data_IF_791085702693
#
_entry.id   IF_791085702693
#
_cell.length_a   1.000
_cell.length_b   1.000
_cell.length_c   1.000
_cell.angle_alpha   90.00
_cell.angle_beta   90.00
_cell.angle_gamma   90.00
#
_symmetry.space_group_name_H-M   'P 1'
#
loop_
_entity.id
_entity.type
_entity.pdbx_description
1 polymer ?
#
# COMPACT_ATOMS: atom_id res chain seq x y z
N UNK A 1 -16.24 -1.56 2.11
CA UNK A 1 -15.79 -1.99 3.30
C UNK A 1 -15.39 -0.91 4.27
N UNK A 2 -15.28 -1.04 5.24
CA UNK A 2 -14.69 0.25 6.77
C UNK A 2 -13.23 0.04 6.35
N UNK A 3 -12.96 1.22 5.98
CA UNK A 3 -11.62 1.49 5.93
C UNK A 3 -11.44 1.97 7.09
N UNK A 4 -10.79 1.49 8.19
CA UNK A 4 -10.46 1.56 9.37
C UNK A 4 -9.19 2.05 9.07
N UNK A 5 -9.29 3.40 8.83
CA UNK A 5 -7.87 4.08 8.78
C UNK A 5 -7.22 3.59 10.73
N UNK A 6 -6.20 3.11 10.48
CA UNK A 6 -5.49 2.36 11.33
C UNK A 6 -4.52 4.04 11.54
N UNK A 7 -5.32 4.31 12.80
CA UNK A 7 -5.24 5.77 13.51
C UNK A 7 -3.81 5.30 14.35
N UNK A 8 -2.35 5.15 13.57
CA UNK A 8 -1.20 4.90 13.99
C UNK A 8 -0.91 5.89 14.71
N UNK A 9 -0.90 6.34 15.83
CA UNK A 9 -0.63 7.93 16.55
C UNK A 9 1.05 7.87 16.31
N UNK A 10 1.75 9.14 15.36
CA UNK A 10 3.13 9.24 15.21
C UNK A 10 3.02 10.29 15.99
N UNK A 11 3.76 10.20 16.83
CA UNK A 11 4.40 11.57 17.96
C UNK A 11 6.00 12.08 17.34
N UNK A 12 5.93 13.31 17.84
CA UNK A 12 7.37 14.22 16.88
C UNK A 12 7.91 14.48 18.37
N UNK A 13 9.02 14.06 18.24
CA UNK A 13 10.10 14.45 19.34
C UNK A 13 11.34 15.37 18.46
N UNK A 14 11.60 16.30 19.29
CA UNK A 14 13.00 17.36 18.93
C UNK A 14 13.75 16.64 19.93
N UNK A 15 14.83 16.73 19.24
CA UNK A 15 15.96 15.63 19.70
C UNK A 15 17.24 17.17 20.18
N UNK A 16 17.56 16.59 21.66
CA UNK A 16 18.29 17.58 22.58
C UNK A 16 19.73 17.53 21.26
N UNK A 17 20.43 16.64 21.24
CA UNK A 17 21.09 16.16 20.47
C UNK A 17 21.09 15.47 19.16
N UNK A 18 21.52 16.01 18.16
CA UNK A 18 21.19 15.99 17.05
C UNK A 18 22.14 14.17 16.68
N UNK A 19 21.02 13.56 15.98
CA UNK A 19 21.35 12.13 15.05
C UNK A 19 21.86 12.46 14.35
N UNK A 20 23.37 12.43 13.84
CA UNK A 20 23.58 12.46 12.66
C UNK A 20 23.22 14.65 12.35
N UNK A 21 22.69 14.59 11.22
CA UNK A 21 21.91 16.00 10.88
C UNK A 21 20.70 16.02 11.34
N UNK A 22 19.98 14.71 11.80
CA UNK A 22 18.49 14.95 12.32
C UNK A 22 18.31 15.69 13.34
N UNK A 23 17.25 16.62 13.28
CA UNK A 23 17.29 17.50 14.76
C UNK A 23 15.72 17.08 15.03
N UNK A 24 14.92 16.27 14.57
CA UNK A 24 13.57 16.03 14.59
C UNK A 24 13.43 14.66 14.66
N UNK A 25 12.54 14.12 15.35
CA UNK A 25 12.09 12.71 14.49
C UNK A 25 10.87 12.28 15.26
N UNK A 26 10.32 12.01 13.98
CA UNK A 26 8.47 11.12 14.25
C UNK A 26 8.62 9.34 14.10
N UNK A 27 8.14 9.11 15.25
CA UNK A 27 8.03 7.70 15.71
C UNK A 27 6.62 7.56 15.58
N UNK A 28 6.33 6.04 15.23
CA UNK A 28 4.76 5.50 15.73
C UNK A 28 5.14 4.02 16.90
N UNK A 29 3.93 3.73 17.06
CA UNK A 29 3.64 2.13 17.51
C UNK A 29 4.12 1.19 16.53
N UNK A 30 4.95 0.42 17.12
CA UNK A 30 5.44 -0.65 16.43
C UNK A 30 4.44 -1.95 16.92
N UNK A 31 3.44 -2.29 16.50
CA UNK A 31 2.61 -3.49 16.30
C UNK A 31 2.56 -4.43 15.56
N UNK A 32 2.24 -5.81 15.77
CA UNK A 32 2.15 -6.90 15.05
C UNK A 32 0.90 -7.78 15.26
N UNK A 33 0.29 -7.64 14.14
CA UNK A 33 -1.18 -8.97 14.42
C UNK A 33 -0.70 -9.92 14.26
N UNK A 34 -1.15 -10.67 15.27
CA UNK A 34 -0.73 -12.21 14.97
C UNK A 34 -1.91 -12.78 14.95
N UNK A 35 -1.85 -13.29 13.55
CA UNK A 35 -3.03 -14.05 13.58
C UNK A 35 -3.39 -15.33 14.32
N UNK A 36 -2.59 -16.33 14.82
CA UNK A 36 -2.20 -17.59 15.69
C UNK A 36 -3.03 -17.43 16.58
N UNK A 37 -2.35 -16.10 17.41
CA UNK A 37 -3.36 -15.97 18.81
C UNK A 37 -4.42 -15.06 18.49
N UNK A 38 -4.38 -14.38 17.42
CA UNK A 38 -5.67 -12.92 17.39
C UNK A 38 -5.46 -12.39 18.35
N UNK A 39 -4.12 -12.04 18.51
CA UNK A 39 -3.79 -10.16 19.24
C UNK A 39 -2.94 -9.73 19.00
N UNK A 40 -3.01 -8.33 19.10
CA UNK A 40 -2.22 -7.53 18.44
C UNK A 40 -1.07 -7.07 19.46
N UNK A 41 -0.11 -7.50 19.38
CA UNK A 41 1.10 -7.37 20.09
C UNK A 41 2.01 -5.79 20.25
N UNK A 42 2.23 -5.03 21.05
CA UNK A 42 3.22 -4.37 21.30
C UNK A 42 4.97 -4.30 21.46
N UNK A 43 5.05 -3.96 20.55
CA UNK A 43 6.82 -4.28 20.60
C UNK A 43 7.47 -2.86 20.51
N UNK A 44 6.94 -2.00 20.89
CA UNK A 44 7.49 -0.74 21.76
C UNK A 44 7.39 0.45 20.39
N UNK A 45 8.39 1.11 19.89
CA UNK A 45 8.38 2.16 18.98
C UNK A 45 8.85 1.81 17.62
N UNK A 46 8.84 2.53 16.73
CA UNK A 46 9.85 2.82 15.50
C UNK A 46 9.14 3.66 14.55
N UNK A 47 10.87 4.48 14.05
CA UNK A 47 10.27 5.61 12.80
C UNK A 47 9.25 5.24 12.04
N UNK A 48 8.55 6.67 12.14
CA UNK A 48 7.39 6.39 10.95
C UNK A 48 7.96 6.42 9.67
N UNK A 49 9.10 6.96 9.12
CA UNK A 49 9.48 6.97 7.75
C UNK A 49 11.04 6.93 8.03
N UNK A 50 11.58 6.24 7.00
CA UNK A 50 13.02 6.12 6.67
C UNK A 50 13.65 7.82 6.99
N UNK A 51 14.55 7.99 7.46
CA UNK A 51 15.47 9.20 7.58
C UNK A 51 16.88 9.35 6.24
N UNK A 52 17.09 10.18 5.55
CA UNK A 52 17.84 10.03 4.95
C UNK A 52 19.51 11.29 5.97
N UNK A 53 19.81 10.37 6.64
CA UNK A 53 21.35 10.92 6.86
C UNK A 53 22.26 10.70 6.58
N UNK A 54 23.74 11.78 7.05
CA UNK A 54 24.70 11.44 6.58
C UNK A 54 25.91 10.86 7.26
N UNK A 55 26.04 10.00 7.03
CA UNK A 55 27.42 9.06 8.17
C UNK A 55 28.55 8.87 6.92
N UNK A 56 29.24 8.75 7.54
CA UNK A 56 30.76 9.24 6.95
C UNK A 56 30.80 9.70 6.17
N UNK A 57 30.20 11.06 5.97
CA UNK A 57 30.15 11.76 4.40
C UNK A 57 28.97 11.47 3.12
N UNK A 58 28.35 10.00 3.07
CA UNK A 58 27.18 9.79 2.57
C UNK A 58 25.78 9.63 2.76
N UNK A 59 24.70 10.22 2.02
CA UNK A 59 23.58 9.96 2.81
C UNK A 59 23.17 8.46 2.24
N UNK A 60 22.94 8.43 3.58
CA UNK A 60 22.35 6.58 4.00
C UNK A 60 20.79 6.91 4.55
N UNK A 61 20.02 5.50 4.47
CA UNK A 61 18.79 6.05 4.72
C UNK A 61 19.15 4.95 6.19
N UNK A 62 18.17 5.67 7.28
CA UNK A 62 17.94 5.33 8.61
C UNK A 62 17.14 5.18 9.50
N UNK A 63 16.50 4.30 9.94
CA UNK A 63 15.92 4.21 10.69
C UNK A 63 16.11 3.11 12.02
N UNK A 64 14.99 3.14 12.77
CA UNK A 64 14.98 2.53 14.43
C UNK A 64 14.21 2.07 15.11
N UNK A 65 14.08 1.16 15.89
CA UNK A 65 13.19 0.60 16.74
C UNK A 65 13.47 1.02 17.61
N UNK A 66 12.66 0.62 19.02
CA UNK A 66 12.60 0.93 20.74
C UNK A 66 11.91 -0.13 20.85
N UNK A 67 12.39 -1.26 21.62
CA UNK A 67 11.61 -2.06 22.62
C UNK A 67 11.07 -1.55 23.74
N UNK A 68 10.04 -2.05 23.91
CA UNK A 68 9.58 -1.96 25.95
C UNK A 68 10.61 -2.66 26.64
N UNK A 69 10.30 -1.90 27.83
CA UNK A 69 11.09 -2.68 29.27
C UNK A 69 10.43 -3.72 28.82
N UNK A 70 11.11 -4.89 29.12
CA UNK A 70 10.48 -6.33 28.91
C UNK A 70 10.07 -7.05 28.00
N UNK A 71 9.40 -8.27 28.33
CA UNK A 71 8.46 -8.90 26.54
C UNK A 71 7.52 -7.87 26.17
N UNK A 72 7.20 -7.68 24.91
CA UNK A 72 6.04 -8.01 24.17
C UNK A 72 4.60 -7.39 24.91
N UNK A 73 3.43 -6.40 24.77
CA UNK A 73 2.20 -7.10 25.50
C UNK A 73 1.30 -7.24 24.84
N UNK A 74 0.22 -7.26 25.30
CA UNK A 74 -1.39 -7.41 24.49
C UNK A 74 -2.19 -6.80 24.20
N UNK A 75 -1.62 -5.15 24.74
CA UNK A 75 -1.77 -4.14 24.63
C UNK A 75 -0.80 -2.77 24.44
N UNK A 76 -0.94 -2.31 23.33
CA UNK A 76 0.13 -0.43 23.57
C UNK A 76 -1.03 -0.01 24.87
N UNK A 77 0.35 0.94 25.43
CA UNK A 77 -0.01 1.54 26.49
C UNK A 77 -1.43 2.24 26.55
N UNK A 78 -1.93 2.38 27.51
CA UNK A 78 -3.32 2.96 28.13
C UNK A 78 -3.15 4.49 27.55
N UNK A 79 -3.06 5.10 26.26
CA UNK A 79 -3.00 7.01 26.36
C UNK A 79 -3.67 7.47 27.19
N UNK A 80 -3.10 8.36 27.84
CA UNK A 80 -4.02 9.06 29.38
C UNK A 80 -5.11 10.03 28.06
N UNK A 81 -5.97 9.48 28.13
CA UNK A 81 -7.35 10.34 27.36
C UNK A 81 -7.22 11.47 27.65
N UNK A 82 -6.91 12.66 26.54
CA UNK A 82 -6.77 14.34 26.74
C UNK A 82 -7.74 14.49 28.29
N UNK A 83 -7.14 15.35 29.08
CA UNK A 83 -8.42 15.91 30.01
C UNK A 83 -9.75 16.40 29.21
N UNK A 84 -10.71 15.67 29.08
CA UNK A 84 -12.03 16.43 28.56
C UNK A 84 -12.26 17.74 29.44
N UNK A 85 -11.83 18.61 28.86
CA UNK A 85 -12.31 19.89 29.22
C UNK A 85 -13.92 20.06 27.87
N UNK A 86 -14.42 19.28 28.41
CA UNK A 86 -15.60 19.97 27.42
C UNK A 86 -15.89 21.43 26.92
N UNK A 87 -14.78 21.72 25.99
CA UNK A 87 -15.02 22.99 25.24
C UNK A 87 -15.38 22.18 23.91
N UNK A 88 -16.65 22.26 23.86
CA UNK A 88 -17.95 22.10 22.51
C UNK A 88 -17.03 23.67 21.91
N UNK A 89 -16.13 23.67 21.48
CA UNK A 89 -15.62 24.43 19.99
C UNK A 89 -16.55 24.53 19.03
N UNK A 90 -17.70 25.21 19.47
CA UNK A 90 -19.32 25.01 18.40
C UNK A 90 -18.51 25.92 17.23
N UNK A 91 -18.81 24.97 16.08
CA UNK A 91 -18.36 25.49 14.53
C UNK A 91 -19.55 27.57 14.74
N UNK A 92 -19.11 28.19 14.32
CA UNK A 92 -19.38 29.65 13.82
C UNK A 92 -20.67 29.15 13.28
N UNK A 93 -21.63 30.43 13.86
CA UNK A 93 -22.94 30.25 12.98
C UNK A 93 -22.97 29.74 11.79
N UNK A 94 -22.50 30.36 10.44
CA UNK A 94 -22.04 30.43 9.23
C UNK A 94 -21.37 29.23 8.70
N UNK A 95 -21.03 28.49 9.65
CA UNK A 95 -20.00 27.45 9.25
C UNK A 95 -20.84 26.46 9.66
N UNK A 96 -21.56 26.59 10.69
CA UNK A 96 -23.03 25.33 11.25
C UNK A 96 -23.94 25.72 10.67
N UNK A 97 -24.21 26.85 9.42
CA UNK A 97 -25.06 26.73 9.03
C UNK A 97 -25.12 25.65 7.12
N UNK A 98 -23.87 26.50 6.80
CA UNK A 98 -23.20 25.50 5.47
C UNK A 98 -23.03 23.99 5.76
N UNK A 99 -22.52 23.74 6.98
CA UNK A 99 -22.49 21.89 7.64
C UNK A 99 -23.85 21.40 7.27
N UNK A 100 -24.62 22.04 7.91
CA UNK A 100 -26.21 21.53 8.10
C UNK A 100 -26.47 21.88 6.06
N UNK A 101 -26.28 22.55 5.61
CA UNK A 101 -26.99 21.99 4.06
C UNK A 101 -26.11 21.40 3.67
N UNK A 102 -25.25 20.90 3.63
CA UNK A 102 -24.43 19.51 3.17
C UNK A 102 -24.69 18.43 3.69
N UNK A 103 -25.09 18.42 5.10
CA UNK A 103 -25.80 17.10 5.79
C UNK A 103 -27.65 16.87 5.08
N UNK A 104 -28.05 18.13 4.23
CA UNK A 104 -28.94 17.76 3.95
C UNK A 104 -29.02 17.21 2.28
N UNK A 105 -28.12 17.86 1.68
CA UNK A 105 -28.07 17.44 0.13
C UNK A 105 -27.68 16.02 0.44
N UNK A 106 -27.15 15.57 1.82
CA UNK A 106 -26.07 13.94 1.56
C UNK A 106 -27.78 13.18 1.71
N UNK A 107 -28.17 13.73 2.51
CA UNK A 107 -29.47 13.04 2.90
C UNK A 107 -30.15 12.75 2.27
N UNK A 108 -30.51 13.75 0.72
CA UNK A 108 -31.49 13.82 -0.35
C UNK A 108 -30.70 12.99 -1.26
N UNK A 109 -29.24 12.96 -1.47
CA UNK A 109 -29.39 11.73 -2.54
C UNK A 109 -29.25 10.58 -1.51
N UNK A 110 -29.07 10.39 -0.34
CA UNK A 110 -28.70 8.79 0.30
C UNK A 110 -30.16 7.94 0.10
N UNK A 111 -31.33 9.30 0.19
CA UNK A 111 -32.56 8.93 -0.25
C UNK A 111 -32.93 8.06 -1.63
N UNK A 112 -32.09 8.39 -2.15
CA UNK A 112 -32.30 8.34 -4.21
C UNK A 112 -31.26 6.93 -4.44
N UNK A 113 -30.36 6.41 -3.47
CA UNK A 113 -29.49 5.66 -3.79
C UNK A 113 -30.28 4.06 -3.56
N UNK A 114 -29.88 3.73 -5.16
CA UNK A 114 -30.41 2.01 -5.39
C UNK A 114 -30.43 1.31 -4.54
N UNK A 115 -30.39 0.33 -3.94
CA UNK A 115 -30.26 -0.91 -3.46
C UNK A 115 -28.78 -1.29 -3.63
N UNK A 116 -28.28 -2.00 -3.07
CA UNK A 116 -27.11 -2.67 -2.77
C UNK A 116 -27.61 -3.85 -3.62
N UNK A 117 -26.26 -4.75 -3.93
CA UNK A 117 -26.65 -5.93 -4.59
C UNK A 117 -26.41 -6.56 -3.16
N UNK A 118 -27.52 -7.63 -3.32
CA UNK A 118 -27.88 -8.94 -2.08
C UNK A 118 -27.40 -10.21 -2.55
N UNK A 119 -27.23 -11.16 -1.53
CA UNK A 119 -26.75 -12.29 -2.08
C UNK A 119 -28.06 -12.95 -2.38
N UNK A 120 -29.24 -12.61 -2.66
CA UNK A 120 -30.41 -13.20 -3.41
C UNK A 120 -30.22 -12.34 -4.84
N UNK A 121 -30.51 -11.46 -4.82
CA UNK A 121 -29.82 -10.74 -6.52
C UNK A 121 -28.58 -11.42 -7.33
N UNK A 122 -27.64 -11.67 -6.44
CA UNK A 122 -26.49 -12.39 -6.98
C UNK A 122 -26.59 -14.01 -7.66
N UNK A 123 -27.51 -14.43 -6.67
CA UNK A 123 -27.62 -15.84 -7.09
C UNK A 123 -29.21 -15.30 -8.34
N UNK A 124 -29.74 -14.84 -8.90
CA UNK A 124 -30.54 -14.68 -9.77
C UNK A 124 -30.01 -14.93 -10.86
N UNK A 125 -28.63 -14.22 -11.37
CA UNK A 125 -27.44 -14.34 -12.34
C UNK A 125 -27.45 -15.50 -12.70
N UNK A 126 -27.60 -16.73 -11.99
CA UNK A 126 -27.27 -18.04 -12.21
C UNK A 126 -28.59 -18.39 -13.21
N UNK A 127 -29.84 -18.04 -12.99
CA UNK A 127 -31.05 -18.57 -13.23
C UNK A 127 -31.30 -18.34 -14.44
N UNK A 128 -30.43 -17.63 -15.33
CA UNK A 128 -30.40 -17.02 -16.70
C UNK A 128 -29.20 -17.81 -17.52
N UNK A 129 -28.40 -18.70 -16.95
CA UNK A 129 -26.83 -19.09 -17.05
C UNK A 129 -26.91 -20.56 -16.49
N UNK A 130 -26.26 -21.66 -17.32
CA UNK A 130 -26.15 -22.74 -16.54
C UNK A 130 -24.44 -22.25 -16.00
N UNK A 131 -24.61 -22.32 -14.73
CA UNK A 131 -23.49 -21.68 -13.50
C UNK A 131 -22.54 -22.85 -13.43
N UNK A 132 -22.60 -24.45 -13.51
CA UNK A 132 -22.06 -25.82 -13.36
C UNK A 132 -21.13 -25.27 -14.52
N UNK A 133 -21.99 -25.43 -15.71
CA UNK A 133 -20.71 -25.20 -17.16
C UNK A 133 -20.23 -24.25 -17.33
N UNK A 134 -20.77 -22.81 -16.99
CA UNK A 134 -19.95 -21.69 -16.90
C UNK A 134 -18.73 -21.73 -15.84
N UNK A 135 -18.79 -22.32 -14.81
CA UNK A 135 -17.55 -22.07 -13.88
C UNK A 135 -16.65 -23.35 -14.02
N UNK A 136 -17.28 -24.86 -14.83
CA UNK A 136 -16.34 -25.59 -15.49
C UNK A 136 -15.33 -25.05 -16.68
N UNK A 137 -16.21 -24.95 -17.27
CA UNK A 137 -15.06 -23.90 -18.75
C UNK A 137 -14.39 -23.28 -18.02
N UNK A 138 -14.28 -22.29 -17.66
CA UNK A 138 -13.49 -21.27 -17.18
C UNK A 138 -11.97 -21.84 -16.01
N UNK A 139 -12.52 -23.06 -15.48
CA UNK A 139 -11.72 -23.62 -14.60
C UNK A 139 -11.02 -24.27 -15.03
N UNK A 140 -11.44 -24.76 -16.18
CA UNK A 140 -10.85 -25.96 -17.77
C UNK A 140 -10.17 -25.22 -18.45
N UNK A 141 -10.01 -23.75 -18.66
CA UNK A 141 -9.25 -23.00 -19.13
C UNK A 141 -8.37 -22.57 -18.12
N UNK A 142 -8.53 -22.09 -16.92
CA UNK A 142 -7.54 -21.67 -16.58
C UNK A 142 -6.37 -22.90 -16.08
N UNK A 143 -6.81 -24.02 -15.71
CA UNK A 143 -5.64 -25.25 -16.05
C UNK A 143 -5.15 -25.46 -17.18
N UNK A 144 -5.87 -25.30 -18.32
CA UNK A 144 -4.93 -25.76 -19.50
C UNK A 144 -3.83 -24.15 -19.68
N UNK A 145 -4.27 -22.88 -19.01
CA UNK A 145 -3.23 -22.06 -19.40
C UNK A 145 -2.18 -22.30 -18.45
N UNK A 146 -2.19 -22.75 -17.04
CA UNK A 146 -1.15 -23.08 -15.84
C UNK A 146 -0.52 -24.04 -15.75
N UNK A 147 -0.35 -24.75 -16.59
CA UNK A 147 -0.18 -26.26 -17.14
C UNK A 147 1.53 -26.02 -17.58
N UNK A 148 2.48 -25.85 -16.66
CA UNK A 148 3.71 -25.82 -16.77
C UNK A 148 4.47 -26.62 -18.17
N UNK A 149 3.84 -28.07 -18.39
CA UNK A 149 4.55 -28.41 -18.97
C UNK A 149 4.23 -28.69 -20.60
N UNK A 150 2.80 -27.97 -20.69
CA UNK A 150 2.43 -28.00 -22.20
C UNK A 150 3.24 -26.31 -22.76
N UNK A 151 3.25 -26.45 -24.07
CA UNK A 151 3.81 -25.48 -24.41
C UNK A 151 2.92 -24.16 -25.10
N UNK A 152 3.36 -23.15 -25.81
CA UNK A 152 2.41 -21.78 -25.52
C UNK A 152 1.57 -22.21 -26.96
N UNK A 153 1.25 -23.16 -27.92
CA UNK A 153 0.66 -23.40 -28.52
C UNK A 153 -0.26 -24.66 -27.95
N UNK A 154 -0.19 -25.46 -27.23
CA UNK A 154 -1.44 -26.37 -26.41
C UNK A 154 -1.85 -25.80 -25.65
N UNK A 155 -1.67 -24.66 -24.72
CA UNK A 155 -1.81 -23.62 -24.09
C UNK A 155 -2.79 -23.00 -24.54
N UNK A 156 -2.44 -21.88 -25.54
CA UNK A 156 -3.28 -21.49 -26.01
C UNK A 156 -4.37 -22.06 -27.04
N UNK A 157 -4.23 -22.94 -27.97
CA UNK A 157 -5.67 -23.45 -28.20
C UNK A 157 -6.41 -24.01 -27.26
N UNK A 158 -5.92 -24.95 -26.11
CA UNK A 158 -6.68 -26.00 -25.05
C UNK A 158 -7.81 -24.82 -24.00
N UNK A 159 -7.31 -23.67 -24.01
CA UNK A 159 -7.53 -22.90 -22.84
C UNK A 159 -8.89 -21.60 -23.58
N UNK A 160 -8.45 -21.35 -25.29
CA UNK A 160 -9.65 -20.50 -26.47
C UNK A 160 -10.71 -21.86 -26.45
N UNK A 161 -10.25 -23.09 -26.77
CA UNK A 161 -11.57 -23.66 -26.79
C UNK A 161 -12.69 -24.16 -25.49
N UNK A 162 -12.12 -24.27 -24.25
CA UNK A 162 -12.89 -23.88 -23.18
C UNK A 162 -13.61 -22.63 -22.97
N UNK A 163 -12.54 -21.32 -22.97
CA UNK A 163 -13.39 -20.28 -23.51
C UNK A 163 -14.70 -20.02 -24.52
N UNK A 164 -14.39 -20.41 -25.75
CA UNK A 164 -15.12 -20.50 -26.49
C UNK A 164 -16.56 -20.75 -26.00
N UNK A 165 -16.88 -22.15 -25.65
CA UNK A 165 -17.54 -23.13 -25.26
C UNK A 165 -18.74 -22.09 -24.62
N UNK A 166 -18.16 -20.96 -23.99
CA UNK A 166 -18.94 -20.28 -22.47
C UNK A 166 -19.81 -18.95 -23.99
N UNK A 167 -19.56 -18.84 -24.81
CA UNK A 167 -20.29 -17.61 -25.47
C UNK A 167 -21.43 -18.19 -25.98
N UNK A 168 -21.89 -19.22 -26.27
CA UNK A 168 -23.76 -19.63 -26.58
C UNK A 168 -24.51 -19.69 -25.15
N UNK A 169 -23.75 -19.94 -24.12
CA UNK A 169 -25.09 -19.64 -22.66
C UNK A 169 -24.55 -18.26 -22.69
N UNK A 170 -23.99 -17.58 -23.17
CA UNK A 170 -23.86 -15.95 -22.32
C UNK A 170 -24.51 -15.33 -23.35
N UNK A 171 -24.61 -15.49 -25.37
CA UNK A 171 -25.69 -15.34 -25.98
C UNK A 171 -27.03 -15.43 -25.84
N UNK A 172 -27.48 -16.71 -25.14
CA UNK A 172 -28.63 -17.12 -25.03
C UNK A 172 -29.31 -16.02 -23.69
N UNK A 173 -28.56 -15.46 -22.65
CA UNK A 173 -29.16 -14.96 -21.98
C UNK A 173 -29.62 -13.95 -21.93
N UNK A 174 -30.80 -13.44 -21.55
CA UNK A 174 -31.40 -12.39 -21.49
C UNK A 174 -31.95 -11.88 -19.86
N UNK A 175 -30.86 -10.91 -19.50
CA UNK A 175 -30.76 -10.65 -18.37
C UNK A 175 -32.03 -9.29 -18.28
N UNK A 176 -33.28 -9.02 -17.17
CA UNK A 176 -34.07 -7.68 -17.03
C UNK A 176 -33.13 -6.86 -16.51
N UNK A 177 -33.83 -5.47 -16.46
CA UNK A 177 -33.00 -4.45 -16.56
C UNK A 177 -32.34 -4.06 -15.28
N UNK A 178 -33.54 -4.54 -13.98
CA UNK A 178 -32.54 -4.93 -12.85
C UNK A 178 -31.58 -5.36 -12.36
N UNK A 179 -30.82 -6.57 -13.26
CA UNK A 179 -29.76 -7.50 -13.43
C UNK A 179 -28.58 -6.61 -14.53
N UNK A 180 -28.78 -5.36 -15.13
CA UNK A 180 -28.26 -4.86 -15.98
C UNK A 180 -27.17 -3.92 -15.57
N UNK A 181 -26.37 -3.83 -14.89
CA UNK A 181 -25.36 -3.23 -13.84
C UNK A 181 -24.10 -3.85 -13.22
N UNK A 182 -23.46 -2.95 -13.22
CA UNK A 182 -22.25 -3.15 -13.15
C UNK A 182 -21.43 -3.53 -11.83
N UNK A 183 -22.33 -3.06 -11.01
CA UNK A 183 -21.93 -3.06 -9.29
C UNK A 183 -21.98 -4.17 -8.58
N UNK A 184 -22.22 -5.54 -9.69
CA UNK A 184 -22.10 -6.77 -8.89
C UNK A 184 -21.18 -8.10 -9.11
N UNK A 185 -21.02 -9.19 -8.41
CA UNK A 185 -19.97 -10.12 -8.90
C UNK A 185 -19.97 -10.81 -10.15
N UNK A 186 -21.29 -10.88 -10.03
CA UNK A 186 -21.55 -11.63 -11.66
C UNK A 186 -20.64 -10.62 -12.78
N UNK A 187 -20.94 -9.43 -12.77
CA UNK A 187 -20.17 -8.11 -13.33
C UNK A 187 -18.61 -8.17 -13.89
N UNK A 188 -18.13 -8.66 -12.36
CA UNK A 188 -16.83 -8.68 -12.11
C UNK A 188 -16.04 -10.22 -12.85
N UNK A 189 -16.87 -11.19 -12.59
CA UNK A 189 -16.48 -12.36 -13.67
C UNK A 189 -16.57 -12.58 -14.61
N UNK A 190 -17.33 -11.54 -15.81
CA UNK A 190 -17.43 -11.21 -16.62
C UNK A 190 -16.37 -10.40 -17.06
N UNK A 191 -15.97 -9.53 -16.30
CA UNK A 191 -14.59 -8.87 -16.72
C UNK A 191 -13.49 -9.63 -16.63
N UNK A 192 -13.37 -10.65 -15.64
CA UNK A 192 -11.96 -11.37 -15.73
C UNK A 192 -12.11 -12.26 -16.61
N UNK A 193 -13.20 -13.16 -17.65
CA UNK A 193 -13.39 -13.52 -18.81
C UNK A 193 -12.52 -13.13 -19.79
N UNK A 194 -12.98 -11.99 -19.87
CA UNK A 194 -12.70 -10.80 -21.10
C UNK A 194 -11.25 -10.51 -20.69
N UNK A 195 -10.72 -10.85 -19.89
CA UNK A 195 -9.14 -10.25 -19.48
C UNK A 195 -8.57 -11.91 -19.54
N UNK A 196 -9.21 -12.85 -19.21
CA UNK A 196 -8.32 -13.95 -19.43
C UNK A 196 -8.11 -14.57 -21.10
N UNK A 197 -9.55 -14.31 -21.74
CA UNK A 197 -9.64 -14.30 -23.27
C UNK A 197 -8.60 -13.21 -23.67
N UNK A 198 -8.59 -12.46 -23.63
CA UNK A 198 -7.32 -11.29 -24.29
C UNK A 198 -6.24 -11.63 -24.10
N UNK A 199 -5.72 -12.04 -23.02
CA UNK A 199 -4.24 -12.33 -22.61
C UNK A 199 -4.13 -13.66 -23.07
N UNK A 200 -4.97 -14.18 -23.49
CA UNK A 200 -4.79 -16.10 -24.42
C UNK A 200 -4.86 -15.55 -25.95
N UNK A 201 -5.79 -14.56 -26.51
CA UNK A 201 -5.81 -13.75 -27.59
C UNK A 201 -4.48 -13.12 -28.05
N UNK A 202 -3.74 -12.57 -26.87
CA UNK A 202 -2.32 -11.56 -27.67
C UNK A 202 -1.45 -12.61 -27.60
N UNK A 203 -1.34 -13.80 -26.89
CA UNK A 203 -0.02 -14.60 -26.72
C UNK A 203 0.02 -14.98 -27.66
N UNK A 204 -1.69 -15.77 -28.88
CA UNK A 204 -1.50 -16.57 -29.51
C UNK A 204 -0.95 -15.28 -30.87
N UNK A 205 -1.44 -14.58 -30.91
CA UNK A 205 -0.92 -13.28 -31.82
C UNK A 205 0.58 -13.27 -31.69
N UNK A 206 1.16 -12.65 -30.74
CA UNK A 206 2.53 -12.89 -30.36
C UNK A 206 3.60 -14.13 -31.03
N UNK A 207 2.63 -15.45 -30.64
CA UNK A 207 3.15 -16.45 -31.00
C UNK A 207 2.72 -17.11 -32.58
N UNK A 208 2.38 -16.07 -33.05
CA UNK A 208 1.49 -16.56 -34.73
C UNK A 208 0.62 -17.77 -34.42
N UNK A 209 -0.16 -18.50 -34.12
CA UNK A 209 -1.26 -19.23 -33.35
C UNK A 209 -2.45 -18.81 -33.65
N UNK A 210 -2.93 -19.66 -34.60
CA UNK A 210 -4.27 -19.92 -34.80
C UNK A 210 -4.98 -19.95 -34.20
N UNK A 211 -6.04 -19.45 -33.58
CA UNK A 211 -7.32 -19.47 -32.74
C UNK A 211 -8.66 -19.62 -33.22
N UNK A 212 -9.31 -20.59 -32.37
CA UNK A 212 -10.90 -20.40 -32.64
C UNK A 212 -11.66 -18.83 -33.04
N UNK A 213 -12.41 -18.88 -34.14
CA UNK A 213 -12.85 -17.47 -34.14
C UNK A 213 -13.76 -17.48 -33.16
N UNK A 214 -14.71 -18.79 -32.41
CA UNK A 214 -15.50 -18.06 -31.20
C UNK A 214 -14.91 -17.57 -30.13
N UNK A 215 -13.27 -17.88 -30.13
CA UNK A 215 -12.70 -16.42 -28.75
C UNK A 215 -12.89 -15.31 -29.16
N UNK A 216 -12.64 -14.95 -30.14
CA UNK A 216 -13.17 -13.27 -30.49
C UNK A 216 -14.21 -13.23 -30.67
N UNK A 217 -15.08 -13.61 -31.13
CA UNK A 217 -16.43 -13.41 -30.59
C UNK A 217 -17.19 -13.48 -29.27
N UNK A 218 -16.54 -14.19 -28.51
CA UNK A 218 -16.49 -14.03 -27.17
C UNK A 218 -16.08 -12.43 -26.37
N UNK A 219 -14.68 -11.94 -27.11
CA UNK A 219 -14.60 -11.08 -26.57
C UNK A 219 -15.02 -10.38 -26.82
N UNK A 220 -15.45 -10.12 -27.94
CA UNK A 220 -16.53 -8.83 -28.80
C UNK A 220 -17.74 -8.63 -27.83
N UNK A 221 -18.25 -9.77 -27.61
CA UNK A 221 -19.60 -9.98 -27.09
C UNK A 221 -19.04 -9.51 -25.58
N UNK A 222 -18.67 -10.05 -24.15
CA UNK A 222 -18.34 -9.76 -23.48
C UNK A 222 -18.04 -8.62 -23.43
N UNK A 223 -17.21 -7.91 -23.94
CA UNK A 223 -17.30 -6.20 -23.69
C UNK A 223 -18.16 -5.57 -24.26
N UNK A 224 -19.03 -5.94 -25.36
CA UNK A 224 -20.45 -4.83 -25.49
C UNK A 224 -21.32 -5.08 -24.27
N UNK A 225 -21.24 -6.56 -23.99
CA UNK A 225 -22.33 -6.95 -22.74
C UNK A 225 -21.96 -6.22 -21.53
N UNK A 226 -20.71 -6.19 -21.26
CA UNK A 226 -20.29 -5.07 -19.98
C UNK A 226 -20.73 -3.93 -20.15
N UNK A 227 -20.23 -3.09 -21.48
CA UNK A 227 -20.91 -1.54 -21.93
C UNK A 227 -22.33 -1.64 -21.53
N UNK A 228 -22.92 -2.24 -21.79
CA UNK A 228 -24.47 -2.42 -21.37
C UNK A 228 -24.81 -2.56 -20.04
N UNK A 229 -23.92 -3.27 -19.45
CA UNK A 229 -24.42 -3.70 -17.72
C UNK A 229 -23.95 -2.13 -17.09
N UNK A 230 -22.41 -1.08 -17.32
CA UNK A 230 -22.71 -0.58 -17.14
C UNK A 230 -23.27 0.95 -17.72
N UNK A 231 -23.97 0.98 -18.81
CA UNK A 231 -25.10 1.54 -19.24
C UNK A 231 -26.22 1.94 -17.79
N UNK A 232 -26.43 0.44 -18.36
CA UNK A 232 -27.54 0.27 -17.17
C UNK A 232 -28.24 0.47 -15.70
N UNK A 233 -26.42 0.28 -15.00
CA UNK A 233 -25.45 0.85 -13.95
C UNK A 233 -25.67 2.20 -13.74
N UNK A 234 -25.46 2.71 -14.75
CA UNK A 234 -25.72 4.61 -15.16
C UNK A 234 -26.98 4.72 -14.55
N UNK A 235 -27.70 4.22 -15.68
CA UNK A 235 -29.47 4.69 -15.40
C UNK A 235 -29.77 4.44 -14.03
N UNK A 236 -29.97 3.56 -13.42
CA UNK A 236 -29.60 2.86 -11.96
C UNK A 236 -29.67 4.17 -11.01
N UNK A 237 -28.18 4.50 -11.06
CA UNK A 237 -27.51 5.78 -10.24
C UNK A 237 -27.96 7.01 -10.88
N UNK A 238 -28.51 7.00 -11.99
CA UNK A 238 -29.00 8.53 -12.43
C UNK A 238 -27.71 9.09 -13.18
N UNK A 239 -26.82 8.75 -13.25
CA UNK A 239 -25.92 8.85 -14.31
C UNK A 239 -25.78 9.62 -15.71
N UNK A 240 -26.26 10.88 -16.09
CA UNK A 240 -26.36 11.36 -17.55
C UNK A 240 -26.09 10.76 -18.56
N UNK A 241 -24.30 10.88 -18.45
CA UNK A 241 -23.87 10.00 -19.40
C UNK A 241 -22.36 9.28 -19.14
N UNK A 242 -21.64 8.75 -19.70
CA UNK A 242 -20.32 8.24 -19.52
C UNK A 242 -19.48 9.42 -19.50
N UNK A 243 -18.49 9.70 -18.85
CA UNK A 243 -17.72 10.76 -19.54
C UNK A 243 -16.85 10.37 -20.06
N UNK A 244 -16.19 11.48 -21.15
CA UNK A 244 -15.48 11.42 -21.75
C UNK A 244 -13.85 11.37 -21.19
N UNK A 245 -12.81 10.90 -21.28
CA UNK A 245 -11.46 10.54 -21.20
C UNK A 245 -10.70 11.67 -20.67
N UNK A 246 -11.09 13.04 -21.04
CA UNK A 246 -10.94 14.10 -20.75
C UNK A 246 -11.23 14.73 -19.40
N UNK A 247 -12.50 14.73 -19.51
CA UNK A 247 -13.70 15.01 -18.43
C UNK A 247 -13.41 14.34 -17.44
N UNK A 248 -12.91 12.78 -17.23
CA UNK A 248 -12.66 11.69 -16.46
C UNK A 248 -11.10 12.55 -15.66
N UNK A 249 -9.98 13.04 -16.69
CA UNK A 249 -9.14 13.40 -16.19
C UNK A 249 -8.68 14.65 -15.91
N UNK A 250 -9.71 15.35 -16.03
CA UNK A 250 -10.00 16.53 -15.17
C UNK A 250 -10.41 16.64 -14.04
N UNK A 251 -11.73 15.39 -13.72
CA UNK A 251 -12.31 15.24 -12.68
C UNK A 251 -11.60 14.47 -11.69
N UNK A 252 -10.33 13.86 -12.31
CA UNK A 252 -9.32 13.25 -11.20
C UNK A 252 -8.55 14.48 -11.00
N UNK A 253 -7.30 15.50 -11.53
CA UNK A 253 -6.84 16.22 -11.35
C UNK A 253 -7.92 17.53 -9.95
N UNK A 254 -8.82 17.48 -10.35
CA UNK A 254 -9.49 18.86 -9.51
C UNK A 254 -9.69 17.66 -8.45
N UNK A 255 -9.98 16.79 -8.21
CA UNK A 255 -9.92 15.54 -7.13
C UNK A 255 -8.80 15.88 -5.94
N UNK A 256 -7.60 15.58 -6.92
CA UNK A 256 -5.54 15.41 -6.21
C UNK A 256 -6.04 16.59 -5.60
N UNK A 257 -6.25 18.07 -6.30
CA UNK A 257 -6.08 19.11 -5.81
C UNK A 257 -7.15 19.82 -4.81
N UNK A 258 -8.51 19.09 -4.60
CA UNK A 258 -9.62 19.25 -3.41
C UNK A 258 -8.77 18.98 -2.68
N UNK A 259 -8.22 17.30 -2.11
CA UNK A 259 -7.84 17.00 -1.63
C UNK A 259 -6.62 16.64 -0.46
N UNK A 260 -5.90 17.20 -1.58
CA UNK A 260 -4.39 16.93 -1.64
C UNK A 260 -3.69 18.30 -1.27
N UNK A 261 -4.05 18.84 -2.79
CA UNK A 261 -3.44 20.59 -2.90
C UNK A 261 -3.05 21.14 -1.44
N UNK A 262 -2.39 22.43 -2.02
CA UNK A 262 -2.04 23.23 -0.99
C UNK A 262 -2.35 24.10 -1.28
N UNK A 263 -3.66 24.37 -1.18
CA UNK A 263 -4.40 25.54 -2.37
C UNK A 263 -5.14 26.46 -0.62
N UNK A 264 -6.11 27.63 -0.63
CA UNK A 264 -6.51 27.99 0.51
C UNK A 264 -7.97 27.23 0.58
N UNK A 265 -8.25 27.14 2.06
CA UNK A 265 -9.56 25.94 2.17
C UNK A 265 -10.74 26.18 1.30
N UNK A 266 -11.12 27.94 1.05
CA UNK A 266 -11.77 28.85 0.38
C UNK A 266 -12.06 27.96 -1.00
N UNK A 267 -11.09 28.03 -1.38
CA UNK A 267 -11.01 27.57 -3.37
C UNK A 267 -10.92 25.83 -3.22
N UNK A 268 -10.77 25.08 -2.12
CA UNK A 268 -10.59 23.63 -2.30
C UNK A 268 -12.47 23.33 -1.69
N UNK A 269 -12.98 23.88 -1.05
CA UNK A 269 -14.24 23.75 -0.89
C UNK A 269 -15.36 24.37 -2.27
N UNK A 270 -14.53 24.86 -2.93
CA UNK A 270 -15.38 25.46 -4.11
C UNK A 270 -14.80 23.99 -5.50
N UNK A 271 -13.86 23.55 -5.23
CA UNK A 271 -13.74 22.53 -6.09
C UNK A 271 -13.84 21.39 -5.55
N UNK A 272 -14.46 20.94 -4.49
CA UNK A 272 -15.19 20.50 -4.14
C UNK A 272 -16.82 20.78 -4.58
N UNK A 273 -17.11 21.45 -4.28
CA UNK A 273 -18.21 21.84 -4.87
C UNK A 273 -19.00 21.45 -6.50
N UNK A 274 -17.74 22.09 -7.39
CA UNK A 274 -17.87 21.51 -9.03
C UNK A 274 -17.87 19.76 -9.06
N UNK A 275 -17.13 19.07 -7.87
CA UNK A 275 -17.01 17.80 -8.22
C UNK A 275 -18.62 16.86 -7.70
N UNK A 276 -19.33 17.44 -6.41
CA UNK A 276 -20.52 17.10 -6.15
C UNK A 276 -21.81 17.78 -6.68
N UNK A 277 -21.22 18.62 -7.61
CA UNK A 277 -22.53 19.22 -8.42
C UNK A 277 -22.45 18.37 -9.76
N UNK A 278 -21.35 18.03 -10.53
CA UNK A 278 -21.08 17.45 -11.69
C UNK A 278 -21.94 16.07 -11.36
N UNK A 279 -23.18 16.13 -12.88
CA UNK A 279 -24.28 14.81 -12.62
C UNK A 279 -23.32 13.63 -12.99
N UNK A 280 -22.39 14.01 -13.41
CA UNK A 280 -21.47 12.50 -14.38
C UNK A 280 -20.66 11.49 -13.33
N UNK A 281 -20.94 12.03 -12.50
CA UNK A 281 -20.15 11.26 -10.90
C UNK A 281 -21.33 10.60 -10.71
N UNK A 282 -21.27 9.17 -10.04
CA UNK A 282 -21.82 8.54 -9.36
C UNK A 282 -22.34 9.18 -7.82
N UNK A 283 -23.84 9.10 -7.63
CA UNK A 283 -23.99 9.80 -6.44
C UNK A 283 -23.80 9.25 -4.82
N UNK A 284 -22.71 8.14 -5.29
CA UNK A 284 -21.66 7.81 -3.48
C UNK A 284 -20.79 8.53 -3.98
N UNK A 285 -19.87 8.96 -5.08
CA UNK A 285 -19.17 10.20 -4.97
C UNK A 285 -18.82 11.54 -5.05
N UNK A 286 -20.53 11.78 -5.13
CA UNK A 286 -21.02 13.33 -4.63
C UNK A 286 -21.06 13.53 -3.21
N UNK A 287 -21.33 11.93 -2.84
CA UNK A 287 -22.18 11.81 -0.98
C UNK A 287 -20.10 12.02 -0.42
N UNK A 288 -19.44 11.41 -1.25
CA UNK A 288 -18.28 11.65 -0.34
C UNK A 288 -17.53 12.69 -0.71
N UNK A 289 -17.65 13.87 -1.78
CA UNK A 289 -17.09 15.25 -1.89
C UNK A 289 -17.93 15.92 -0.66
N UNK A 290 -19.01 15.50 -0.43
CA UNK A 290 -19.83 16.39 0.29
C UNK A 290 -19.21 15.98 2.11
N UNK A 291 -19.39 14.94 2.20
CA UNK A 291 -18.46 14.87 3.54
C UNK A 291 -16.98 15.39 3.87
N UNK A 292 -16.19 15.16 3.03
CA UNK A 292 -14.72 15.92 2.48
C UNK A 292 -14.84 17.36 2.81
N UNK A 293 -16.08 17.79 2.51
CA UNK A 293 -15.87 19.29 2.06
C UNK A 293 -16.76 19.56 4.12
N UNK A 294 -17.23 18.86 4.30
CA UNK A 294 -17.90 19.04 6.00
C UNK A 294 -16.56 18.59 7.01
N UNK A 295 -15.41 17.79 6.79
CA UNK A 295 -14.64 17.52 7.40
C UNK A 295 -13.26 18.47 6.99
N UNK A 296 -13.63 19.15 6.24
CA UNK A 296 -12.60 20.39 5.84
C UNK A 296 -12.60 21.86 6.32
N UNK A 297 -14.14 21.84 6.11
CA UNK A 297 -14.77 22.96 7.19
C UNK A 297 -14.47 22.90 8.76
N UNK A 298 -14.66 21.28 9.50
CA UNK A 298 -14.53 21.25 11.10
C UNK A 298 -13.34 20.91 11.27
N UNK A 299 -11.79 20.97 10.11
CA UNK A 299 -10.06 20.51 10.41
C UNK A 299 -10.03 22.26 10.39
N UNK A 300 -10.72 23.40 10.05
CA UNK A 300 -10.46 24.19 9.79
C UNK A 300 -10.19 25.08 11.48
N UNK A 301 -11.33 24.62 12.17
CA UNK A 301 -11.93 25.06 13.83
C UNK A 301 -11.10 23.87 14.97
N UNK A 302 -9.89 23.06 14.19
CA UNK A 302 -9.03 22.07 14.91
C UNK A 302 -8.41 23.23 15.24
N UNK A 303 -8.37 24.20 16.54
CA UNK A 303 -6.69 24.84 17.08
C UNK A 303 -5.89 23.60 17.49
N UNK A 304 -5.09 23.98 17.51
CA UNK A 304 -3.83 22.68 17.19
C UNK A 304 -4.50 22.00 18.37
N UNK A 305 -4.15 20.53 17.88
CA UNK A 305 -4.41 19.67 18.10
C UNK A 305 -4.04 19.48 19.72
N UNK A 306 -4.64 18.82 21.05
CA UNK A 306 -4.10 19.12 22.37
C UNK A 306 -2.95 17.67 21.95
N UNK A 307 -1.73 17.93 21.78
CA UNK A 307 -0.49 17.44 22.06
C UNK A 307 -0.94 16.04 22.77
N UNK A 308 -1.07 14.61 21.92
CA UNK A 308 -1.67 13.76 23.21
C UNK A 308 -0.31 13.20 23.56
N UNK A 309 0.23 13.06 24.57
CA UNK A 309 1.27 13.02 25.53
C UNK A 309 1.81 11.56 25.04
N UNK A 310 3.13 11.33 24.61
CA UNK A 310 3.52 9.86 24.39
C UNK A 310 3.55 8.78 25.94
N UNK A 311 3.00 7.78 25.81
CA UNK A 311 2.89 7.58 27.23
C UNK A 311 4.37 7.24 28.06
N UNK A 312 4.87 7.15 26.65
CA UNK A 312 6.61 6.23 26.80
C UNK A 312 7.90 7.48 26.54
N UNK A 313 6.93 8.91 26.96
CA UNK A 313 7.89 10.01 26.32
C UNK A 313 9.59 10.23 27.25
N UNK A 314 9.64 9.65 28.03
CA UNK A 314 10.76 10.10 28.74
C UNK A 314 11.51 8.74 29.01
N UNK A 315 11.07 7.99 28.23
CA UNK A 315 11.72 6.19 27.92
C UNK A 315 12.32 6.51 26.49
N UNK A 316 11.36 7.19 25.63
CA UNK A 316 11.62 7.18 23.91
C UNK A 316 13.06 8.12 23.99
N UNK A 317 13.02 9.73 25.31
CA UNK A 317 13.98 10.34 25.35
C UNK A 317 15.34 9.54 25.60
N UNK A 318 15.43 8.77 26.01
CA UNK A 318 16.54 8.09 27.01
C UNK A 318 17.26 6.81 25.99
N UNK A 319 16.37 6.56 24.87
CA UNK A 319 16.72 5.65 23.88
C UNK A 319 17.43 6.61 22.71
N UNK A 320 16.86 7.91 22.32
CA UNK A 320 17.31 8.98 21.56
C UNK A 320 18.30 9.46 21.67
N UNK A 321 18.52 9.79 23.06
CA UNK A 321 20.44 10.01 23.83
C UNK A 321 21.25 9.04 23.57
N UNK A 322 20.48 7.63 24.03
CA UNK A 322 21.88 6.82 23.43
C UNK A 322 21.76 6.15 22.33
N UNK A 323 21.28 6.47 20.83
CA UNK A 323 21.12 6.58 19.67
C UNK A 323 22.29 7.12 18.87
N UNK A 324 22.07 8.86 19.77
CA UNK A 324 22.57 9.69 19.36
C UNK A 324 24.42 9.47 19.46
N UNK A 325 24.60 9.13 20.74
CA UNK A 325 25.62 8.56 21.35
C UNK A 325 26.58 7.12 20.03
N UNK A 326 25.91 5.94 20.14
CA UNK A 326 25.90 5.39 19.47
C UNK A 326 26.29 5.20 17.86
N UNK A 327 25.83 5.95 17.49
CA UNK A 327 25.83 6.74 16.19
C UNK A 327 26.82 7.55 15.82
N UNK A 328 27.28 8.55 16.65
CA UNK A 328 28.53 9.27 16.67
C UNK A 328 29.46 8.32 16.99
N UNK A 329 29.93 7.15 17.80
CA UNK A 329 30.59 6.53 17.94
C UNK A 329 30.88 5.61 16.57
N UNK A 330 30.01 5.10 15.98
CA UNK A 330 29.63 4.78 14.41
C UNK A 330 30.88 5.52 13.62
N UNK A 331 30.29 6.91 13.38
CA UNK A 331 30.68 7.67 12.63
C UNK A 331 32.35 7.85 13.39
N UNK A 332 32.75 7.84 14.26
CA UNK A 332 34.15 7.99 15.08
C UNK A 332 34.92 6.82 14.84
N UNK A 333 34.52 5.57 14.56
CA UNK A 333 34.97 4.05 14.15
C UNK A 333 35.65 4.26 12.73
N UNK A 334 34.70 5.33 12.10
CA UNK A 334 35.25 5.77 10.41
C UNK A 334 35.00 4.44 9.58
N UNK A 335 34.26 5.09 8.41
CA UNK A 335 34.09 4.21 6.71
C UNK A 335 34.93 2.97 6.54
N UNK A 336 36.39 3.38 6.26
CA UNK A 336 37.20 2.27 5.84
C UNK A 336 37.51 1.03 7.06
N UNK A 337 37.54 1.44 8.39
CA UNK A 337 37.45 0.23 8.83
C UNK A 337 36.28 -0.94 9.14
N UNK A 338 35.33 0.24 8.63
CA UNK A 338 33.73 -0.27 8.40
C UNK A 338 33.86 -1.43 6.52
N UNK A 339 34.30 -0.71 6.14
CA UNK A 339 34.58 -1.09 4.69
C UNK A 339 35.62 -2.30 4.75
N UNK A 340 36.71 -2.43 5.24
CA UNK A 340 37.88 -3.48 5.65
C UNK A 340 37.17 -4.50 6.42
N UNK A 341 36.19 -4.02 7.39
CA UNK A 341 35.74 -5.51 8.33
C UNK A 341 34.80 -6.17 6.97
N UNK A 342 33.81 -5.42 6.44
CA UNK A 342 33.22 -6.05 5.73
C UNK A 342 33.35 -7.07 4.42
N UNK A 343 35.18 -6.53 4.00
CA UNK A 343 35.46 -6.89 2.88
C UNK A 343 36.80 -8.69 3.46
N UNK A 344 36.88 -8.32 4.63
CA UNK A 344 37.09 -9.57 5.08
C UNK A 344 36.42 -10.93 5.75
N UNK A 345 35.22 -10.48 5.91
CA UNK A 345 33.98 -11.00 6.45
C UNK A 345 33.37 -11.85 5.01
N UNK A 346 33.31 -10.84 4.15
CA UNK A 346 33.16 -11.44 2.68
C UNK A 346 33.60 -12.62 1.80
N UNK A 347 35.15 -12.44 2.24
CA UNK A 347 36.02 -12.74 1.78
C UNK A 347 36.53 -13.96 1.12
N UNK A 348 35.76 -14.74 1.83
CA UNK A 348 35.74 -16.59 1.27
C UNK A 348 34.19 -16.49 0.11
N UNK A 349 33.60 -15.95 0.22
CA UNK A 349 32.27 -15.79 -0.39
C UNK A 349 32.58 -15.33 -2.21
N UNK A 350 33.47 -14.15 -1.58
CA UNK A 350 33.70 -13.80 -2.61
C UNK A 350 35.02 -14.33 -3.58
N UNK A 351 35.88 -15.34 -2.97
CA UNK A 351 36.44 -15.88 -4.05
C UNK A 351 35.32 -16.98 -4.55
N UNK A 352 34.76 -17.58 -4.16
CA UNK A 352 33.72 -18.22 -4.34
C UNK A 352 32.71 -18.37 -5.82
N UNK A 353 32.19 -17.26 -5.73
CA UNK A 353 31.43 -16.56 -6.47
C UNK A 353 32.37 -15.35 -7.80
N UNK A 354 33.61 -15.34 -7.65
CA UNK A 354 34.41 -14.58 -8.87
C UNK A 354 34.88 -15.88 -9.57
N UNK A 355 35.20 -17.62 -8.72
CA UNK A 355 35.18 -18.47 -9.77
C UNK A 355 33.85 -19.36 -9.95
N UNK A 356 33.31 -18.65 -9.61
CA UNK A 356 31.99 -19.54 -10.14
C UNK A 356 31.64 -18.36 -11.57
N UNK A 357 32.07 -17.44 -11.09
CA UNK A 357 31.85 -16.48 -12.79
C UNK A 357 33.02 -16.36 -13.63
N UNK A 358 34.07 -16.84 -13.35
CA UNK A 358 35.35 -16.89 -14.61
C UNK A 358 36.27 -15.86 -14.13
N UNK A 359 35.89 -14.96 -13.05
CA UNK A 359 36.50 -13.31 -12.93
C UNK A 359 37.69 -13.50 -12.14
N UNK A 360 38.50 -12.83 -12.81
CA UNK A 360 40.13 -12.78 -11.64
C UNK A 360 39.73 -12.46 -10.16
N UNK A 361 40.67 -12.89 -9.63
CA UNK A 361 40.49 -12.53 -7.93
C UNK A 361 40.60 -11.34 -7.85
N UNK A 362 39.94 -10.47 -6.68
CA UNK A 362 40.05 -9.32 -6.04
C UNK A 362 40.35 -9.66 -4.16
N UNK A 363 41.64 -8.86 -4.35
CA UNK A 363 41.96 -8.52 -2.94
C UNK A 363 40.95 -8.11 -2.03
N UNK A 364 41.27 -8.16 -0.61
CA UNK A 364 40.84 -7.32 0.38
C UNK A 364 40.02 -6.02 0.28
N UNK A 365 41.48 -5.30 0.04
CA UNK A 365 41.37 -4.06 0.09
C UNK A 365 41.25 -3.52 -1.26
N UNK A 366 41.49 -4.19 -2.61
CA UNK A 366 40.34 -3.16 -3.32
C UNK A 366 38.68 -3.88 -3.92
N UNK A 367 38.43 -4.85 -2.68
CA UNK A 367 36.77 -5.08 -2.41
C UNK A 367 36.50 -3.91 -0.93
N UNK A 368 37.18 -3.78 -0.28
CA UNK A 368 36.80 -3.15 0.44
C UNK A 368 36.41 -1.23 -0.39
N UNK A 369 37.16 -1.13 -0.87
CA UNK A 369 37.42 0.18 -1.85
C UNK A 369 36.12 0.88 -2.47
N UNK A 370 35.60 -0.44 -3.04
CA UNK A 370 33.79 -1.00 -3.99
C UNK A 370 33.04 -0.80 -2.83
N UNK A 371 32.95 -0.71 -1.54
CA UNK A 371 31.87 -1.02 -0.46
C UNK A 371 31.48 0.29 -0.26
N UNK A 372 29.79 0.54 -0.23
CA UNK A 372 29.45 1.63 0.43
C UNK A 372 28.00 1.44 0.94
N UNK A 373 28.23 1.92 2.50
CA UNK A 373 26.62 1.95 3.17
C UNK A 373 25.93 2.40 2.22
N UNK A 374 24.31 1.96 2.01
CA UNK A 374 23.50 2.25 2.00
C UNK A 374 22.13 2.76 3.10
N UNK A 375 22.54 1.34 3.66
CA UNK A 375 21.63 1.91 5.01
C UNK A 375 21.73 1.45 6.41
N UNK A 376 20.89 2.05 7.41
CA UNK A 376 20.97 1.45 8.57
C UNK A 376 19.98 1.20 9.38
N UNK A 377 19.88 0.72 10.16
CA UNK A 377 18.81 0.23 11.22
C UNK A 377 19.30 0.01 12.49
N UNK A 378 18.66 0.98 13.46
CA UNK A 378 19.04 0.57 15.02
C UNK A 378 18.13 -0.40 15.60
N UNK A 379 17.91 -1.24 16.51
CA UNK A 379 17.06 -1.67 17.71
C UNK A 379 17.40 -1.52 18.61
N UNK A 380 17.00 -0.91 19.69
CA UNK A 380 17.30 -0.72 21.01
C UNK A 380 16.32 -1.57 22.04
N UNK A 381 16.85 -1.69 23.12
CA UNK A 381 16.30 -2.83 24.40
C UNK A 381 17.01 -2.28 25.15
N UNK A 382 15.78 -2.17 26.32
CA UNK A 382 16.10 -1.56 27.88
C UNK A 382 16.06 -2.65 28.53
N UNK A 383 16.84 -3.00 29.37
CA UNK A 383 16.89 -4.36 30.32
C UNK A 383 16.62 -4.05 31.50
N UNK A 384 16.08 -5.10 32.58
CA UNK A 384 15.66 -4.40 33.87
C UNK A 384 16.53 -3.37 34.89
N UNK A 385 17.87 -3.69 34.60
CA UNK A 385 18.68 -2.71 35.24
C UNK A 385 18.90 -1.23 34.87
N UNK A 386 18.29 -1.30 33.64
CA UNK A 386 18.85 0.43 32.89
C UNK A 386 19.24 0.37 31.89
N UNK A 387 20.23 -0.76 31.40
CA UNK A 387 21.16 -0.61 30.61
C UNK A 387 20.69 -0.85 28.78
N UNK A 388 20.93 -0.19 28.10
CA UNK A 388 20.32 -0.15 26.51
C UNK A 388 21.17 -1.08 25.90
N UNK A 389 20.51 -2.55 25.69
CA UNK A 389 21.26 -2.72 24.24
C UNK A 389 20.97 -2.58 23.28
N UNK A 390 22.25 -2.71 22.33
CA UNK A 390 22.76 -2.33 20.66
C UNK A 390 22.42 -3.65 20.30
N UNK A 391 20.76 -3.74 18.71
CA UNK A 391 21.06 -4.36 17.63
C UNK A 391 21.11 -3.09 16.39
N UNK A 392 22.60 -3.30 15.87
CA UNK A 392 22.67 -2.32 14.86
C UNK A 392 23.18 -3.81 13.66
N UNK A 393 21.86 -3.26 11.92
CA UNK A 393 21.93 -3.97 11.36
C UNK A 393 22.79 -2.61 10.08
N UNK A 394 23.67 -3.15 9.21
CA UNK A 394 24.40 -2.22 8.40
C UNK A 394 23.76 -3.34 7.08
N UNK A 395 23.79 -2.32 6.01
CA UNK A 395 23.43 -2.57 4.88
C UNK A 395 24.31 -1.96 3.98
N UNK A 396 25.02 -3.11 3.19
CA UNK A 396 25.92 -2.80 2.24
C UNK A 396 26.07 -3.20 0.83
N UNK A 397 26.62 -2.02 -0.08
CA UNK A 397 25.80 -2.32 -1.79
C UNK A 397 27.71 -2.16 -2.17
N UNK A 398 28.21 -3.35 -3.00
CA UNK A 398 29.29 -3.30 -3.51
C UNK A 398 28.95 -2.49 -5.47
N UNK A 399 29.73 -1.25 -5.46
CA UNK A 399 29.60 -0.52 -6.82
C UNK A 399 29.78 -1.34 -7.63
N UNK A 400 30.42 -2.61 -8.17
CA UNK A 400 31.20 -3.01 -9.03
C UNK A 400 30.39 -4.40 -8.94
N UNK A 401 29.42 -4.62 -8.37
CA UNK A 401 28.17 -5.46 -8.80
C UNK A 401 29.05 -7.11 -8.71
N UNK A 402 29.85 -7.34 -7.61
CA UNK A 402 30.71 -8.55 -7.49
C UNK A 402 29.71 -9.77 -7.20
N UNK A 403 28.65 -9.16 -6.60
CA UNK A 403 27.45 -10.20 -6.28
C UNK A 403 26.21 -10.13 -7.01
N UNK A 404 26.38 -9.52 -8.50
CA UNK A 404 25.02 -9.88 -8.98
C UNK A 404 23.79 -9.19 -8.69
N UNK A 405 24.24 -7.95 -7.98
CA UNK A 405 22.83 -7.14 -6.76
C UNK A 405 22.76 -7.19 -5.74
N UNK A 406 23.08 -8.68 -5.37
CA UNK A 406 23.03 -9.02 -3.47
C UNK A 406 23.86 -7.89 -2.34
N UNK A 407 22.78 -7.86 -1.61
CA UNK A 407 23.39 -6.95 -0.61
C UNK A 407 24.20 -7.35 0.74
N UNK A 408 24.67 -6.63 0.72
CA UNK A 408 25.94 -7.34 2.03
C UNK A 408 25.48 -6.58 2.89
N UNK A 409 25.50 -7.53 4.86
CA UNK A 409 24.74 -7.11 5.56
C UNK A 409 25.68 -7.60 6.92
N UNK A 410 25.77 -7.54 7.69
CA UNK A 410 26.02 -7.37 9.48
C UNK A 410 25.22 -6.45 10.63
N UNK A 411 25.03 -7.23 10.92
CA UNK A 411 24.37 -7.57 12.18
C UNK A 411 25.61 -7.30 13.70
N UNK A 412 25.28 -6.24 14.25
CA UNK A 412 26.28 -5.86 15.19
C UNK A 412 25.56 -5.74 16.72
N UNK A 413 25.70 -6.40 17.34
CA UNK A 413 25.31 -6.39 19.06
C UNK A 413 26.15 -5.85 19.97
N UNK A 414 25.48 -4.99 20.60
CA UNK A 414 26.53 -3.78 21.55
C UNK A 414 27.77 -4.12 21.67
N UNK A 415 28.34 -3.33 20.43
CA UNK A 415 29.92 -3.39 19.73
C UNK A 415 30.08 -4.33 19.17
N UNK A 416 29.81 -5.51 18.78
CA UNK A 416 30.45 -6.74 18.75
C UNK A 416 29.56 -7.04 17.54
N UNK A 417 30.48 -7.41 16.43
CA UNK A 417 30.27 -7.87 15.15
C UNK A 417 29.63 -9.71 15.39
N UNK A 418 28.26 -9.89 14.76
CA UNK A 418 28.14 -11.48 14.96
C UNK A 418 27.41 -11.60 13.77
N UNK A 419 27.31 -11.37 12.75
CA UNK A 419 27.10 -12.18 11.51
C UNK A 419 27.33 -10.69 10.28
N UNK A 420 28.30 -11.37 9.51
CA UNK A 420 28.54 -10.54 7.94
C UNK A 420 28.48 -11.77 7.19
N UNK A 421 27.15 -11.50 6.43
CA UNK A 421 26.59 -12.35 5.03
C UNK A 421 25.59 -11.51 4.12
N UNK A 422 25.33 -12.64 3.14
CA UNK A 422 24.94 -12.20 2.12
C UNK A 422 23.60 -12.05 2.15
N UNK A 423 22.62 -11.17 1.84
CA UNK A 423 21.20 -10.97 1.69
C UNK A 423 20.81 -11.48 0.63
N UNK A 424 20.31 -12.65 0.04
CA UNK A 424 19.78 -13.31 -0.97
C UNK A 424 18.06 -13.33 -1.28
#
# INVERSE_FOLDING_TARGET
MGNGEDKTNVWKFRLTDKIANISQVSIEENTEFWIESMKLWFYGYKTSKNYKVTIWGRKVDFSFSIAPVGMPTDYPPVIAAPQKKKRTTSLPPEQRAYVNSLKVKIKELKEHLPELPDEAMEKRYWDYLDRQSFIDNLQCAAVAWDNKEADMIVKCREASEYLARMLPALQAMHLPDELMRDDTKFSLVLARVLQFARIVEENAEKNRIDLPVQLHELIVFIDDFTDRMIEGGNKLFGIERRMTLDEHNASLELDGEALYGDKPIEERLVMLQTLWENRLLSPVDRIEYLEQAIELVKKQNRKRQEIVPCPHEELIKKHLSAIHTYVKELEDEGETVWRRRMAEGMAESLVSWREAAGEPPLSVEDFASRIDLQSLHIKTEEQEDGRILYELELYFQDRDDSFAGHIMYALVKNHVVKEITLMG
#
